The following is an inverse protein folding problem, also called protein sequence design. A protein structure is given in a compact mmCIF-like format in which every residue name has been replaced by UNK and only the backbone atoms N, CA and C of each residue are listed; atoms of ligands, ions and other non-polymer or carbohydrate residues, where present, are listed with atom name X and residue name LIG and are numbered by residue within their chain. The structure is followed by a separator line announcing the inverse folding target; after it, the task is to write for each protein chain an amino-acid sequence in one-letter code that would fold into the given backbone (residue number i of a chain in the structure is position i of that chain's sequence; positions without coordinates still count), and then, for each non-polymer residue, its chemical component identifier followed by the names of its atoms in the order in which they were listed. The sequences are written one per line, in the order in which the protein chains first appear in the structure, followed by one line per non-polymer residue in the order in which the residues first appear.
data_IF_054536481472
#
_entry.id   IF_054536481472
#
_cell.length_a   1.000
_cell.length_b   1.000
_cell.length_c   1.000
_cell.angle_alpha   90.00
_cell.angle_beta   90.00
_cell.angle_gamma   90.00
#
_symmetry.space_group_name_H-M   'P 1'
#
loop_
_entity.id
_entity.type
_entity.pdbx_description
1 polymer ?
#
# COMPACT_ATOMS: atom_id res chain seq x y z
N UNK A 1 22.25 -8.51 4.79
CA UNK A 1 21.97 -7.63 3.56
C UNK A 1 20.40 -8.03 4.55
N UNK A 2 19.61 -6.41 4.49
CA UNK A 2 18.14 -6.62 4.43
C UNK A 2 18.01 -7.27 3.90
N UNK A 3 16.59 -7.83 4.11
CA UNK A 3 16.14 -8.68 2.68
C UNK A 3 14.37 -9.17 2.62
N UNK A 4 13.75 -8.77 1.91
CA UNK A 4 12.02 -9.30 2.38
C UNK A 4 12.13 -10.68 2.22
N UNK A 5 11.50 -11.52 2.44
CA UNK A 5 10.12 -12.39 2.43
C UNK A 5 9.74 -12.43 0.69
N UNK A 6 9.62 -13.60 0.60
CA UNK A 6 8.50 -13.99 -1.05
C UNK A 6 7.50 -13.02 -0.63
N UNK A 7 6.43 -13.26 0.28
CA UNK A 7 5.50 -12.23 0.36
C UNK A 7 5.75 -11.41 1.47
N UNK A 8 5.08 -9.96 1.61
CA UNK A 8 5.16 -8.77 2.63
C UNK A 8 4.48 -7.92 2.11
N UNK A 9 3.63 -7.71 3.69
CA UNK A 9 2.46 -6.92 3.55
C UNK A 9 2.30 -5.86 4.68
N UNK A 10 2.03 -4.60 4.06
CA UNK A 10 1.94 -3.02 4.25
C UNK A 10 0.94 -2.79 5.24
N UNK A 11 0.91 -2.59 6.31
CA UNK A 11 -0.29 -2.20 7.39
C UNK A 11 -0.09 -0.67 7.62
N UNK A 12 -1.17 -0.27 7.67
CA UNK A 12 -0.71 1.41 8.53
C UNK A 12 -1.27 1.08 9.82
N UNK A 13 -1.19 1.77 10.66
CA UNK A 13 -1.15 1.62 12.40
C UNK A 13 -1.43 3.64 12.23
N UNK A 14 -2.24 4.08 12.11
CA UNK A 14 -2.15 5.81 11.85
C UNK A 14 -1.76 6.55 13.32
N UNK A 15 -2.75 5.51 14.46
CA UNK A 15 -2.40 6.07 15.85
C UNK A 15 -1.68 5.37 16.48
N UNK A 16 -0.73 4.35 16.02
CA UNK A 16 0.47 3.84 16.65
C UNK A 16 -0.45 2.90 17.56
N UNK A 17 -1.57 2.37 17.92
CA UNK A 17 -2.31 1.22 18.72
C UNK A 17 -2.60 -0.32 18.64
N UNK A 18 -2.55 -0.23 17.06
CA UNK A 18 -2.60 -1.70 16.81
C UNK A 18 -1.20 -2.62 16.32
N UNK A 19 -0.77 -2.13 16.23
CA UNK A 19 1.06 -2.95 16.08
C UNK A 19 1.13 -4.55 17.01
N UNK A 20 0.16 -4.47 17.71
CA UNK A 20 0.33 -6.06 18.69
C UNK A 20 -0.64 -6.41 17.93
N UNK A 21 -1.57 -5.75 17.71
CA UNK A 21 -3.33 -6.69 17.33
C UNK A 21 -2.40 -7.33 15.66
N UNK A 22 -2.06 -6.24 15.33
CA UNK A 22 -0.94 -6.85 13.58
C UNK A 22 -0.39 -7.56 13.69
N UNK A 23 0.59 -7.65 14.49
CA UNK A 23 1.58 -9.15 14.82
C UNK A 23 1.06 -9.77 15.48
N UNK A 24 -0.13 -9.86 16.00
CA UNK A 24 -0.83 -11.26 16.32
C UNK A 24 -1.06 -12.18 14.98
N UNK A 25 -1.59 -11.55 13.98
CA UNK A 25 -2.31 -11.72 12.41
C UNK A 25 -1.08 -12.54 11.73
N UNK A 26 -0.35 -12.20 12.07
CA UNK A 26 1.21 -12.97 11.56
C UNK A 26 1.73 -13.80 12.42
N UNK A 27 1.42 -13.87 13.94
CA UNK A 27 1.83 -14.98 14.38
C UNK A 27 0.78 -15.92 14.39
N UNK A 28 -0.66 -15.98 13.91
CA UNK A 28 -1.58 -16.64 13.41
C UNK A 28 -1.13 -17.02 12.10
N UNK A 29 -0.43 -16.69 11.52
CA UNK A 29 -0.48 -17.06 9.91
C UNK A 29 0.67 -18.11 10.28
N UNK A 30 1.83 -17.96 10.97
CA UNK A 30 2.70 -18.46 11.15
C UNK A 30 2.54 -20.04 11.63
N UNK A 31 1.55 -19.84 12.81
CA UNK A 31 0.85 -21.34 13.35
C UNK A 31 0.24 -21.95 12.29
N UNK A 32 0.28 -21.70 11.11
CA UNK A 32 -0.51 -22.67 10.07
C UNK A 32 0.38 -22.78 8.84
N UNK A 33 1.92 -22.23 9.07
CA UNK A 33 2.80 -22.84 8.27
C UNK A 33 3.41 -21.60 7.19
N UNK A 34 2.51 -20.71 7.61
CA UNK A 34 2.85 -19.26 6.22
C UNK A 34 3.76 -18.37 6.84
N UNK A 35 4.23 -17.96 6.05
CA UNK A 35 5.34 -16.84 6.16
C UNK A 35 5.41 -15.56 5.28
N UNK A 36 5.28 -14.14 5.99
CA UNK A 36 5.72 -13.12 5.79
C UNK A 36 6.59 -11.97 6.60
N UNK A 37 6.80 -10.84 5.82
CA UNK A 37 7.54 -9.54 6.42
C UNK A 37 6.23 -8.62 6.50
N UNK A 38 5.95 -7.99 7.89
CA UNK A 38 5.48 -6.58 8.19
C UNK A 38 6.01 -5.75 8.43
N UNK A 39 5.19 -4.95 7.17
CA UNK A 39 6.06 -3.48 6.86
C UNK A 39 5.26 -2.78 7.04
N UNK A 40 5.37 -1.33 8.01
CA UNK A 40 4.63 -0.54 8.92
C UNK A 40 4.44 0.38 8.00
N UNK A 41 3.83 0.89 7.04
CA UNK A 41 3.77 1.95 6.04
C UNK A 41 2.97 3.68 6.40
N UNK A 42 3.30 4.41 6.67
CA UNK A 42 2.79 6.08 6.84
C UNK A 42 3.56 6.74 6.15
N UNK A 43 2.87 7.63 5.32
CA UNK A 43 3.09 8.82 4.01
C UNK A 43 3.53 9.91 5.21
N UNK A 44 4.02 10.63 4.78
CA UNK A 44 4.52 12.03 5.44
C UNK A 44 2.68 12.87 5.22
N UNK A 45 2.50 12.88 4.24
CA UNK A 45 0.98 13.72 4.32
C UNK A 45 -0.15 13.19 5.98
N UNK A 46 -0.02 11.63 5.69
CA UNK A 46 -0.88 11.08 7.04
C UNK A 46 0.02 11.49 8.23
N UNK A 47 1.19 11.36 8.76
CA UNK A 47 1.93 11.73 9.76
C UNK A 47 1.33 13.42 9.84
N UNK A 48 1.13 14.37 8.96
CA UNK A 48 0.83 16.24 9.45
C UNK A 48 -0.39 16.18 9.89
N UNK A 49 -1.10 15.40 8.98
CA UNK A 49 -2.90 15.11 9.16
C UNK A 49 -3.01 14.82 10.80
N UNK A 50 -2.26 13.94 11.35
CA UNK A 50 -2.58 13.40 12.24
C UNK A 50 -1.51 13.50 13.65
N UNK A 51 -0.43 14.52 13.38
CA UNK A 51 0.11 15.17 14.52
C UNK A 51 1.41 14.21 15.09
N UNK A 52 1.63 13.53 14.01
CA UNK A 52 2.86 12.42 14.62
C UNK A 52 4.19 12.68 13.53
N UNK A 53 5.07 11.91 14.00
CA UNK A 53 6.74 11.42 13.75
C UNK A 53 7.26 10.31 12.64
N UNK A 54 7.76 10.51 11.58
CA UNK A 54 8.24 8.82 12.15
C UNK A 54 8.81 8.56 13.06
N UNK A 55 9.34 9.44 14.02
CA UNK A 55 9.77 8.52 15.28
C UNK A 55 9.14 7.97 15.94
N UNK A 56 7.67 8.19 15.91
CA UNK A 56 6.02 8.12 16.82
C UNK A 56 6.25 6.61 15.99
N UNK A 57 6.28 6.47 14.60
CA UNK A 57 5.92 5.27 14.28
C UNK A 57 6.84 3.93 14.74
N UNK A 58 8.10 4.48 14.03
CA UNK A 58 9.30 3.64 14.73
C UNK A 58 9.26 3.32 16.10
N UNK A 59 9.26 3.97 17.31
CA UNK A 59 8.72 3.70 18.52
C UNK A 59 7.44 2.75 18.88
N UNK A 60 6.95 3.19 18.62
CA UNK A 60 5.11 2.02 18.68
C UNK A 60 5.68 0.84 17.85
N UNK A 61 6.09 0.50 16.59
CA UNK A 61 6.08 -0.38 15.92
C UNK A 61 7.64 -1.44 16.65
N UNK A 62 8.58 -0.61 17.68
CA UNK A 62 9.40 -1.49 18.12
C UNK A 62 9.06 -1.58 19.64
N UNK A 63 8.03 -1.05 20.12
CA UNK A 63 7.06 -1.46 21.30
C UNK A 63 6.13 -2.68 21.14
N UNK A 64 5.81 -2.54 19.90
CA UNK A 64 4.85 -3.88 19.64
C UNK A 64 5.73 -5.13 19.54
N UNK A 65 6.67 -4.81 18.40
CA UNK A 65 7.72 -6.34 18.43
C UNK A 65 8.01 -6.80 20.10
N UNK A 66 8.59 -5.92 20.93
CA UNK A 66 9.22 -6.14 22.11
C UNK A 66 8.10 -6.53 23.19
N UNK A 67 7.01 -6.19 23.11
CA UNK A 67 5.87 -6.87 23.88
C UNK A 67 5.39 -8.15 22.86
N UNK A 68 5.74 -8.32 21.98
CA UNK A 68 5.16 -9.75 21.36
C UNK A 68 6.08 -10.87 21.07
N UNK A 69 7.14 -10.06 21.58
CA UNK A 69 8.57 -11.52 21.09
C UNK A 69 8.30 -11.48 19.56
N UNK A 70 7.96 -11.31 18.95
CA UNK A 70 8.34 -11.23 17.33
C UNK A 70 9.59 -11.17 17.33
N UNK A 71 10.31 -12.04 16.26
CA UNK A 71 11.51 -12.44 15.72
C UNK A 71 11.23 -12.65 14.17
N UNK A 72 10.34 -12.59 13.35
CA UNK A 72 10.05 -12.47 12.23
C UNK A 72 10.52 -11.07 11.64
N UNK A 73 10.30 -11.01 10.13
CA UNK A 73 10.98 -10.04 9.89
C UNK A 73 10.19 -8.92 9.68
N UNK A 74 10.62 -7.58 9.87
CA UNK A 74 9.75 -6.00 9.81
C UNK A 74 10.22 -5.24 9.33
N UNK A 75 9.65 -4.44 9.05
CA UNK A 75 10.08 -3.10 7.98
C UNK A 75 9.12 -1.72 8.58
N UNK A 76 9.20 -0.13 8.70
CA UNK A 76 9.16 0.66 8.40
C UNK A 76 9.43 1.38 7.23
N UNK A 77 8.12 2.00 6.51
CA UNK A 77 8.07 2.19 5.44
C UNK A 77 7.96 4.07 5.69
N UNK A 78 9.00 4.68 5.18
CA UNK A 78 8.76 5.73 4.13
C UNK A 78 7.97 5.63 3.20
N UNK A 79 6.86 6.00 3.65
CA UNK A 79 5.75 6.01 2.18
C UNK A 79 5.27 6.63 1.21
N UNK A 80 5.51 6.93 -0.18
CA UNK A 80 6.02 8.31 -0.82
C UNK A 80 6.66 8.59 -0.64
N UNK A 81 7.76 8.75 -0.17
CA UNK A 81 8.86 9.88 -0.14
C UNK A 81 9.55 10.22 -1.64
N UNK A 82 9.52 11.75 -1.60
CA UNK A 82 10.81 12.13 -2.36
C UNK A 82 11.81 12.90 -2.18
N UNK A 83 12.72 13.70 -2.88
CA UNK A 83 14.07 14.39 -2.06
C UNK A 83 13.39 15.32 -1.36
N UNK A 84 12.24 16.12 -1.59
CA UNK A 84 11.59 17.19 -0.42
C UNK A 84 11.80 16.75 1.23
N UNK A 85 11.43 15.24 1.01
CA UNK A 85 10.89 14.84 2.58
C UNK A 85 11.62 13.51 3.08
N UNK A 86 12.56 13.10 1.93
CA UNK A 86 13.32 11.61 2.71
C UNK A 86 14.18 12.26 3.48
N UNK A 87 15.30 13.16 3.83
CA UNK A 87 15.49 13.35 5.50
C UNK A 87 14.61 12.95 6.74
N UNK A 88 13.25 13.29 6.65
CA UNK A 88 12.52 13.27 7.96
C UNK A 88 12.27 12.14 8.23
N UNK A 89 12.19 10.63 7.22
CA UNK A 89 12.46 9.51 7.43
C UNK A 89 13.62 8.85 7.76
N UNK A 90 14.76 8.97 6.95
CA UNK A 90 15.85 8.66 7.09
C UNK A 90 16.28 8.05 8.39
N UNK A 91 16.37 8.45 9.66
CA UNK A 91 16.86 8.25 10.79
C UNK A 91 16.34 7.01 11.60
N UNK A 92 14.78 6.77 11.00
CA UNK A 92 13.57 5.76 11.00
C UNK A 92 13.49 4.71 10.26
N UNK A 93 13.38 4.59 9.25
CA UNK A 93 13.03 3.57 7.94
C UNK A 93 13.72 2.68 7.86
N UNK A 94 13.56 1.67 7.37
CA UNK A 94 14.31 0.75 6.56
C UNK A 94 13.81 -0.06 5.22
N UNK A 95 12.58 0.65 5.19
CA UNK A 95 11.94 0.30 3.78
C UNK A 95 11.51 1.70 3.53
N UNK A 96 11.89 2.65 2.46
CA UNK A 96 12.03 3.44 1.39
C UNK A 96 11.15 2.91 -0.01
N UNK A 97 9.47 3.08 -0.26
CA UNK A 97 8.85 3.94 -1.12
C UNK A 97 9.05 5.30 -2.05
N UNK A 98 9.85 4.80 -2.79
CA UNK A 98 10.54 6.10 -3.56
C UNK A 98 9.40 6.41 -4.71
N UNK A 99 8.57 7.99 -4.35
CA UNK A 99 7.36 8.10 -5.21
C UNK A 99 8.21 9.63 -6.03
N UNK A 100 7.71 8.81 -8.02
CA UNK A 100 8.31 9.92 -9.02
C UNK A 100 7.04 10.81 -9.78
N UNK A 101 5.90 10.43 -8.98
CA UNK A 101 4.66 11.04 -9.68
C UNK A 101 4.44 12.46 -10.57
N UNK A 102 5.27 12.95 -10.01
CA UNK A 102 5.65 14.84 -9.83
C UNK A 102 7.08 14.71 -10.84
N UNK A 103 7.51 14.10 -11.58
CA UNK A 103 8.61 13.94 -12.31
C UNK A 103 8.33 12.62 -14.02
N UNK A 104 6.75 12.02 -13.96
CA UNK A 104 6.39 11.79 -14.65
C UNK A 104 6.01 12.40 -15.72
N UNK A 105 6.57 12.27 -17.31
CA UNK A 105 6.25 13.19 -18.53
C UNK A 105 7.06 14.38 -18.20
N UNK A 106 8.31 14.23 -17.55
CA UNK A 106 9.29 15.69 -17.78
C UNK A 106 10.22 14.96 -18.82
N UNK A 107 10.78 15.96 -19.55
CA UNK A 107 11.59 15.67 -20.07
C UNK A 107 13.25 15.13 -19.57
N UNK A 108 13.42 13.76 -20.16
CA UNK A 108 15.21 13.84 -19.92
C UNK A 108 16.24 14.27 -20.79
N UNK A 109 17.37 14.86 -20.69
CA UNK A 109 18.27 15.24 -21.36
C UNK A 109 18.58 14.12 -22.88
N UNK A 110 18.60 14.62 -23.84
CA UNK A 110 18.70 14.40 -25.28
C UNK A 110 19.72 13.11 -24.60
N UNK A 111 21.08 13.59 -24.25
CA UNK A 111 22.21 12.46 -24.09
C UNK A 111 21.82 11.40 -23.13
N UNK A 112 21.14 11.84 -22.23
CA UNK A 112 20.39 10.34 -21.29
C UNK A 112 19.36 9.59 -22.19
N UNK A 113 18.32 10.17 -22.66
CA UNK A 113 17.25 9.18 -24.03
C UNK A 113 17.88 8.65 -24.85
N UNK A 114 18.90 8.89 -25.94
CA UNK A 114 20.16 7.92 -26.21
C UNK A 114 20.89 7.06 -26.02
N UNK A 115 21.31 7.28 -24.93
CA UNK A 115 22.22 5.89 -24.00
C UNK A 115 21.11 5.07 -23.24
N UNK A 116 19.89 5.93 -22.89
CA UNK A 116 18.75 4.44 -22.87
C UNK A 116 18.63 3.80 -24.02
N UNK A 117 17.80 4.38 -24.99
CA UNK A 117 17.73 3.80 -26.03
C UNK A 117 18.47 2.82 -27.01
N UNK A 118 19.37 3.09 -26.75
CA UNK A 118 20.95 1.92 -27.45
C UNK A 118 20.75 1.13 -26.45
N UNK A 119 20.85 1.00 -24.75
CA UNK A 119 21.31 0.15 -23.92
C UNK A 119 19.48 -0.86 -24.31
N UNK A 120 18.27 -0.11 -23.82
CA UNK A 120 17.33 -0.87 -24.12
C UNK A 120 17.53 -1.93 -25.41
N UNK A 121 17.68 -1.04 -26.66
CA UNK A 121 17.42 -2.01 -27.71
C UNK A 121 18.46 -3.31 -28.03
N UNK A 122 19.85 -3.24 -27.25
CA UNK A 122 20.26 -4.00 -27.22
C UNK A 122 19.97 -5.03 -26.07
N UNK A 123 19.27 -4.62 -24.96
CA UNK A 123 19.04 -5.98 -23.91
C UNK A 123 17.67 -6.59 -24.37
N UNK A 124 16.72 -5.60 -25.03
CA UNK A 124 15.63 -6.30 -25.32
C UNK A 124 15.59 -7.14 -26.94
N UNK A 125 16.81 -7.42 -27.41
CA UNK A 125 16.69 -8.56 -28.35
C UNK A 125 17.42 -9.67 -28.18
N UNK A 126 17.91 -9.82 -26.72
CA UNK A 126 18.15 -10.75 -26.12
C UNK A 126 16.66 -11.95 -26.21
N UNK A 127 17.12 -13.27 -27.14
CA UNK A 127 16.44 -14.08 -27.62
C UNK A 127 15.38 -14.61 -26.23
N UNK A 128 16.06 -14.06 -25.04
CA UNK A 128 15.39 -14.80 -23.36
C UNK A 128 14.44 -13.82 -23.29
N UNK A 129 14.45 -12.70 -23.45
CA UNK A 129 13.34 -11.60 -23.35
C UNK A 129 12.04 -11.93 -24.03
N UNK A 130 10.96 -11.85 -23.11
CA UNK A 130 9.66 -12.17 -23.47
C UNK A 130 9.02 -11.47 -24.85
N UNK A 131 8.46 -12.04 -25.19
CA UNK A 131 8.05 -11.29 -26.92
C UNK A 131 7.01 -9.67 -26.89
N UNK A 132 6.54 -9.68 -25.89
CA UNK A 132 5.98 -8.40 -25.56
C UNK A 132 6.90 -7.53 -25.55
N UNK A 133 8.57 -7.68 -24.95
CA UNK A 133 9.42 -7.12 -24.85
C UNK A 133 9.42 -6.06 -26.72
N UNK A 134 9.67 -7.19 -27.34
CA UNK A 134 9.64 -6.49 -28.90
C UNK A 134 8.69 -5.25 -29.14
N UNK A 135 7.37 -4.77 -28.95
CA UNK A 135 6.65 -4.06 -28.93
C UNK A 135 6.95 -3.10 -28.59
N UNK A 136 7.72 -2.63 -27.29
CA UNK A 136 7.91 -1.85 -26.16
C UNK A 136 7.90 -0.28 -27.20
N UNK A 137 7.43 0.55 -26.97
CA UNK A 137 7.60 1.94 -27.86
C UNK A 137 8.68 2.65 -26.72
N UNK A 138 10.04 2.05 -27.07
CA UNK A 138 10.77 2.70 -26.01
C UNK A 138 11.25 4.38 -26.15
N UNK A 139 10.95 5.27 -27.51
CA UNK A 139 11.13 6.24 -27.18
C UNK A 139 9.69 7.15 -26.63
N UNK A 140 8.46 6.50 -26.34
CA UNK A 140 7.32 6.79 -25.78
C UNK A 140 7.84 6.76 -24.35
N UNK A 141 8.57 5.42 -24.15
CA UNK A 141 8.97 5.04 -22.72
C UNK A 141 10.24 6.14 -22.00
N UNK A 142 11.01 6.58 -22.77
CA UNK A 142 11.92 7.93 -22.44
C UNK A 142 11.37 8.93 -22.43
N UNK A 143 10.48 9.49 -23.34
CA UNK A 143 9.89 10.80 -22.99
C UNK A 143 8.96 10.75 -21.61
N UNK A 144 8.42 9.83 -21.39
CA UNK A 144 7.15 9.51 -20.09
C UNK A 144 7.75 9.27 -18.71
N UNK A 145 9.16 8.54 -18.98
CA UNK A 145 9.33 8.19 -17.78
C UNK A 145 11.17 8.34 -17.73
N UNK A 146 11.58 8.54 -18.19
CA UNK A 146 13.11 8.46 -17.94
C UNK A 146 13.90 9.71 -16.66
N UNK A 147 12.93 10.78 -17.11
CA UNK A 147 13.50 11.38 -15.92
C UNK A 147 12.89 11.33 -14.56
N UNK A 148 11.79 10.45 -14.37
CA UNK A 148 11.45 9.98 -13.28
C UNK A 148 12.44 8.85 -12.76
N UNK A 149 12.77 8.56 -13.23
CA UNK A 149 13.74 7.49 -12.76
C UNK A 149 15.05 7.62 -12.46
N UNK A 150 15.63 8.84 -13.45
CA UNK A 150 16.32 9.35 -12.75
C UNK A 150 16.44 10.28 -11.37
N UNK A 151 15.03 10.34 -11.18
CA UNK A 151 15.08 11.56 -10.15
C UNK A 151 14.77 10.21 -8.89
N UNK A 152 14.40 9.20 -9.28
CA UNK A 152 14.31 7.94 -8.36
C UNK A 152 16.01 7.51 -8.43
N UNK A 153 16.82 7.95 -9.44
CA UNK A 153 18.35 7.62 -9.07
C UNK A 153 18.94 8.41 -7.72
N UNK A 154 18.51 9.18 -8.22
CA UNK A 154 19.11 10.78 -7.01
C UNK A 154 18.62 10.31 -5.38
N UNK A 155 17.29 10.08 -5.63
CA UNK A 155 16.50 9.78 -4.45
C UNK A 155 17.36 8.51 -3.83
N UNK A 156 17.64 7.80 -4.32
CA UNK A 156 18.25 6.35 -4.20
C UNK A 156 19.80 6.51 -3.50
N UNK A 157 20.52 7.27 -4.25
CA UNK A 157 21.65 7.90 -4.26
C UNK A 157 22.16 8.72 -2.99
N UNK A 158 20.99 9.27 -2.53
CA UNK A 158 20.75 10.43 -1.33
C UNK A 158 20.45 9.82 -0.33
N UNK A 159 19.51 8.56 0.21
CA UNK A 159 19.56 7.58 0.92
C UNK A 159 20.76 6.51 1.16
N UNK A 160 21.08 5.80 -0.13
CA UNK A 160 22.46 5.21 -0.11
C UNK A 160 23.47 5.69 0.99
N UNK A 161 23.78 7.11 0.32
CA UNK A 161 24.88 8.14 1.47
C UNK A 161 24.82 8.09 2.65
N UNK A 162 23.30 7.94 2.92
CA UNK A 162 23.42 8.51 4.58
C UNK A 162 22.82 7.16 5.21
N UNK A 163 22.76 6.22 5.02
CA UNK A 163 22.20 4.61 5.67
C UNK A 163 23.50 3.55 5.63
N UNK A 164 23.66 2.78 6.19
CA UNK A 164 24.62 1.47 6.45
C UNK A 164 24.14 1.12 5.13
N UNK A 165 25.24 0.35 4.36
CA UNK A 165 25.13 -0.24 3.03
C UNK A 165 24.12 -1.89 4.03
N UNK A 166 22.97 -2.32 2.88
CA UNK A 166 22.20 -3.05 3.11
C UNK A 166 21.38 -3.23 4.36
N UNK A 167 21.58 -2.03 5.42
CA UNK A 167 20.50 -1.80 5.94
C UNK A 167 19.15 -1.60 5.72
N UNK A 168 18.59 -1.37 4.76
CA UNK A 168 17.45 -0.98 4.20
C UNK A 168 17.01 -1.32 2.37
N UNK A 169 16.02 -1.98 2.26
CA UNK A 169 14.74 -1.90 1.31
C UNK A 169 14.60 -0.54 0.39
N UNK A 170 14.11 -0.76 -1.46
CA UNK A 170 13.98 0.07 -2.10
C UNK A 170 12.43 -0.39 -2.36
N UNK A 171 11.63 0.02 -2.46
CA UNK A 171 10.36 0.35 -3.31
C UNK A 171 10.27 1.66 -4.49
N UNK A 172 10.00 1.05 -5.79
CA UNK A 172 9.79 1.91 -7.04
C UNK A 172 8.49 1.95 -7.02
N UNK A 173 7.93 2.97 -6.75
CA UNK A 173 6.54 3.37 -7.16
C UNK A 173 6.04 4.32 -7.95
N UNK A 174 5.31 3.61 -9.19
CA UNK A 174 4.59 4.55 -10.20
C UNK A 174 3.03 4.18 -10.32
N UNK A 175 2.47 4.25 -9.53
CA UNK A 175 0.77 3.96 -9.75
C UNK A 175 -0.07 4.97 -9.70
N UNK A 176 0.64 6.01 -9.20
CA UNK A 176 -0.03 7.85 -9.66
C UNK A 176 0.01 8.14 -11.00
N UNK A 177 -0.07 7.30 -11.90
CA UNK A 177 0.15 7.39 -13.10
C UNK A 177 -1.06 7.59 -14.21
N UNK A 178 -1.35 8.73 -15.03
CA UNK A 178 -2.49 9.01 -15.89
C UNK A 178 -3.34 7.42 -16.19
N UNK A 179 -2.89 6.31 -17.20
CA UNK A 179 -3.20 4.79 -17.30
C UNK A 179 -2.52 3.60 -16.98
N UNK A 180 -2.95 2.95 -16.78
CA UNK A 180 -1.75 1.72 -16.05
C UNK A 180 -0.68 1.70 -17.68
N UNK A 181 0.75 1.09 -16.76
CA UNK A 181 1.76 0.77 -17.96
C UNK A 181 1.36 -0.37 -18.60
N UNK A 182 1.72 -0.79 -19.11
CA UNK A 182 2.01 -2.26 -20.74
C UNK A 182 3.13 -3.31 -19.95
N UNK A 183 2.99 -4.47 -19.65
CA UNK A 183 4.11 -5.37 -19.55
C UNK A 183 5.55 -4.98 -20.41
N UNK A 184 5.63 -4.19 -21.60
CA UNK A 184 6.29 -3.78 -22.15
C UNK A 184 7.24 -2.95 -21.63
N UNK A 185 6.00 -1.35 -21.62
CA UNK A 185 7.10 -0.90 -20.32
C UNK A 185 7.22 -0.80 -19.33
N UNK A 186 6.87 -1.55 -18.72
CA UNK A 186 7.41 -1.98 -17.16
C UNK A 186 8.56 -2.70 -17.92
N UNK A 187 8.83 -3.27 -18.71
CA UNK A 187 10.46 -4.14 -19.08
C UNK A 187 11.62 -2.91 -19.66
N UNK A 188 10.86 -1.84 -20.26
CA UNK A 188 11.93 -0.54 -20.58
C UNK A 188 11.99 0.24 -19.44
N UNK A 189 11.00 0.52 -18.48
CA UNK A 189 11.34 1.01 -17.26
C UNK A 189 12.23 0.19 -16.26
N UNK A 190 12.47 -0.98 -16.11
CA UNK A 190 13.57 -1.58 -15.64
C UNK A 190 14.57 -1.97 -15.61
N UNK A 191 14.68 -2.05 -17.40
CA UNK A 191 16.14 -1.55 -17.79
C UNK A 191 16.59 0.21 -17.29
N UNK A 192 16.18 0.67 -17.75
CA UNK A 192 16.42 2.25 -16.73
C UNK A 192 16.98 2.27 -15.47
N UNK A 193 16.05 1.53 -14.50
CA UNK A 193 16.53 1.39 -13.20
C UNK A 193 17.58 0.38 -12.85
N UNK A 194 17.81 -0.54 -13.90
CA UNK A 194 18.84 -1.08 -13.73
C UNK A 194 20.46 -0.50 -13.96
N UNK A 195 20.02 0.63 -15.15
CA UNK A 195 20.84 1.76 -15.45
C UNK A 195 21.48 2.44 -14.40
N UNK A 196 20.27 3.14 -13.66
CA UNK A 196 20.40 3.67 -12.57
C UNK A 196 20.99 3.19 -11.61
N UNK A 197 21.22 2.22 -11.48
CA UNK A 197 21.75 1.17 -10.70
C UNK A 197 21.35 1.34 -9.04
N UNK A 198 19.36 1.48 -9.01
CA UNK A 198 18.81 1.13 -8.12
C UNK A 198 18.28 -0.09 -7.59
N UNK A 199 18.63 -1.14 -6.74
CA UNK A 199 18.49 -2.37 -6.04
C UNK A 199 17.28 -2.29 -5.68
N UNK A 200 15.95 -1.96 -6.18
CA UNK A 200 14.79 -2.17 -5.75
C UNK A 200 14.36 -3.66 -5.34
N UNK A 201 13.43 -3.63 -4.52
CA UNK A 201 12.94 -5.03 -4.09
C UNK A 201 12.09 -5.06 -3.93
N UNK A 202 10.96 -4.19 -4.61
CA UNK A 202 9.39 -4.28 -4.66
C UNK A 202 8.86 -2.58 -6.20
N UNK A 203 8.42 -3.30 -6.93
CA UNK A 203 7.78 -2.48 -7.87
C UNK A 203 6.27 -1.77 -7.93
N UNK A 204 5.75 -0.85 -7.63
CA UNK A 204 4.40 -0.71 -7.84
C UNK A 204 3.83 -0.24 -9.22
N UNK A 205 3.38 -0.84 -9.84
CA UNK A 205 2.90 0.13 -11.31
C UNK A 205 1.47 -0.02 -11.10
N UNK A 206 0.96 0.87 -12.03
CA UNK A 206 -0.21 1.17 -12.03
C UNK A 206 -1.52 -0.15 -12.88
N UNK A 207 -2.10 -0.61 -12.06
CA UNK A 207 -2.65 -1.42 -12.92
C UNK A 207 -4.03 -1.43 -13.30
N UNK A 208 -4.79 -2.03 -14.11
CA UNK A 208 -6.12 -1.66 -14.65
C UNK A 208 -7.09 -1.96 -13.78
N UNK A 209 -8.18 -0.79 -13.37
CA UNK A 209 -9.25 -0.67 -13.03
C UNK A 209 -8.93 0.10 -11.52
N UNK A 210 -9.95 0.45 -11.10
CA UNK A 210 -10.00 1.59 -9.53
C UNK A 210 -9.98 0.81 -8.28
N UNK A 211 -8.68 1.49 -7.65
CA UNK A 211 -8.49 1.19 -6.24
C UNK A 211 -8.75 1.77 -5.22
N UNK A 212 -10.19 2.01 -5.41
CA UNK A 212 -10.93 3.10 -4.28
C UNK A 212 -10.66 2.91 -2.90
N UNK A 213 -10.48 3.75 -1.85
CA UNK A 213 -10.54 4.06 -0.60
C UNK A 213 -11.58 3.33 -0.04
N UNK A 214 -11.45 2.37 0.75
CA UNK A 214 -12.42 1.76 2.03
C UNK A 214 -13.20 0.87 1.11
N UNK A 215 -13.46 0.86 -0.32
CA UNK A 215 -14.01 -0.59 -1.13
C UNK A 215 -13.21 -1.58 -1.49
N UNK A 216 -13.71 -2.82 -2.52
CA UNK A 216 -12.93 -4.05 -3.23
C UNK A 216 -13.20 -3.08 -4.50
N UNK A 217 -11.99 -4.08 -5.36
CA UNK A 217 -11.52 -3.73 -6.17
C UNK A 217 -12.49 -3.20 -7.63
N UNK A 218 -12.64 -2.57 -8.31
CA UNK A 218 -13.45 -1.94 -8.91
C UNK A 218 -13.11 -1.93 -10.64
N UNK A 219 -13.48 -2.77 -11.36
CA UNK A 219 -12.94 -3.17 -12.62
C UNK A 219 -13.19 -5.02 -12.91
N UNK A 220 -12.37 -5.07 -14.28
CA UNK A 220 -12.36 -5.79 -14.89
C UNK A 220 -11.05 -7.08 -14.27
N UNK A 221 -11.56 -8.13 -13.32
CA UNK A 221 -10.76 -8.59 -12.81
C UNK A 221 -9.59 -9.74 -13.58
N UNK A 222 -10.44 -10.16 -14.83
CA UNK A 222 -9.64 -11.14 -15.50
C UNK A 222 -8.65 -9.92 -16.25
N UNK A 223 -9.00 -8.95 -16.58
CA UNK A 223 -8.18 -7.82 -17.19
C UNK A 223 -6.82 -7.73 -15.83
N UNK A 224 -7.66 -7.71 -14.60
CA UNK A 224 -6.11 -7.05 -13.30
C UNK A 224 -5.33 -8.56 -13.34
N UNK A 225 -5.45 -10.04 -13.65
CA UNK A 225 -4.97 -10.84 -13.45
C UNK A 225 -3.97 -11.28 -14.25
N UNK A 226 -4.80 -10.87 -15.72
CA UNK A 226 -3.76 -11.16 -16.86
C UNK A 226 -2.88 -10.34 -17.32
N UNK A 227 -2.76 -8.55 -16.48
CA UNK A 227 -1.81 -7.69 -16.38
C UNK A 227 -0.79 -8.16 -15.46
N UNK A 228 -1.31 -8.54 -14.15
CA UNK A 228 -0.50 -8.94 -13.20
C UNK A 228 0.44 -9.56 -13.13
N UNK A 229 -0.13 -10.79 -13.85
CA UNK A 229 0.77 -12.20 -14.54
C UNK A 229 1.88 -12.21 -15.76
N UNK A 230 1.63 -10.83 -16.66
CA UNK A 230 2.56 -10.36 -17.73
C UNK A 230 3.41 -10.13 -16.83
N UNK A 231 3.07 -8.91 -16.20
CA UNK A 231 4.07 -8.14 -15.33
C UNK A 231 5.31 -9.20 -14.45
N UNK A 232 4.72 -10.17 -13.30
CA UNK A 232 5.11 -10.28 -13.03
C UNK A 232 6.41 -11.46 -13.34
N UNK A 233 5.88 -11.82 -14.83
CA UNK A 233 6.91 -12.63 -15.67
C UNK A 233 8.01 -11.24 -15.98
N UNK A 234 8.04 -10.13 -16.23
CA UNK A 234 8.67 -9.30 -16.65
C UNK A 234 9.64 -8.66 -15.14
N UNK A 235 8.99 -9.42 -14.37
CA UNK A 235 9.88 -8.64 -12.74
C UNK A 235 10.84 -10.47 -12.94
N UNK A 236 10.40 -10.95 -13.16
CA UNK A 236 11.17 -11.83 -12.76
C UNK A 236 12.43 -12.67 -14.27
N UNK A 237 11.80 -11.92 -15.13
CA UNK A 237 13.01 -12.14 -16.27
C UNK A 237 14.62 -10.85 -16.21
N UNK A 238 13.68 -9.79 -14.80
CA UNK A 238 14.32 -8.61 -15.43
C UNK A 238 15.54 -8.91 -13.78
N UNK A 239 15.04 -9.40 -12.79
CA UNK A 239 16.08 -10.34 -11.85
C UNK A 239 17.10 -10.99 -12.55
N UNK A 240 16.81 -12.03 -13.51
CA UNK A 240 17.56 -12.90 -13.86
C UNK A 240 18.51 -11.60 -15.22
N UNK A 241 18.18 -11.07 -16.14
CA UNK A 241 18.62 -10.52 -16.94
C UNK A 241 19.28 -9.19 -16.95
N UNK A 242 18.66 -8.56 -16.48
CA UNK A 242 19.43 -6.78 -15.80
C UNK A 242 20.08 -6.55 -14.28
N UNK A 243 20.71 -7.82 -14.25
CA UNK A 243 21.25 -7.81 -12.35
C UNK A 243 20.21 -6.94 -11.59
N UNK A 244 19.30 -6.95 -11.46
CA UNK A 244 18.46 -6.30 -10.32
C UNK A 244 18.27 -7.56 -8.89
N UNK A 245 17.84 -7.02 -7.69
CA UNK A 245 17.92 -8.24 -6.66
C UNK A 245 17.15 -9.13 -7.19
N UNK A 246 17.84 -10.26 -6.34
CA UNK A 246 16.61 -11.99 -6.65
C UNK A 246 15.73 -11.59 -5.87
N UNK A 247 14.28 -11.82 -6.20
CA UNK A 247 13.21 -11.96 -5.17
C UNK A 247 12.75 -10.08 -5.21
N UNK A 248 13.27 -9.70 -6.49
CA UNK A 248 12.26 -8.44 -7.20
C UNK A 248 10.73 -8.95 -7.51
N UNK A 249 9.47 -8.06 -6.52
CA UNK A 249 8.39 -8.14 -6.57
C UNK A 249 7.75 -7.78 -6.96
N UNK A 250 6.77 -7.35 -7.50
CA UNK A 250 5.07 -6.95 -7.44
C UNK A 250 4.83 -6.21 -6.29
N UNK A 251 4.59 -4.91 -5.69
CA UNK A 251 3.54 -4.18 -5.06
C UNK A 251 2.52 -4.25 -5.59
N UNK A 252 1.22 -3.76 -4.86
CA UNK A 252 -0.07 -3.78 -5.49
C UNK A 252 -0.22 -2.58 -4.28
N UNK A 253 -0.67 -1.52 -4.34
CA UNK A 253 -1.03 -0.55 -3.46
C UNK A 253 -2.31 -0.54 -3.55
N UNK A 254 -3.29 -1.70 -2.74
CA UNK A 254 -4.19 -1.62 -2.79
C UNK A 254 -4.82 -0.39 -2.27
N UNK A 255 -4.47 -0.20 -1.19
CA UNK A 255 -5.06 1.18 -0.43
C UNK A 255 -6.24 0.92 0.81
N UNK A 256 -6.51 -0.46 1.01
CA UNK A 256 -7.81 -0.68 1.67
C UNK A 256 -8.01 -1.89 1.05
N UNK A 257 -9.04 -2.87 1.99
CA UNK A 257 -9.08 -4.24 1.45
C UNK A 257 -9.85 -4.44 -0.70
N UNK A 258 -9.11 -5.56 -0.67
CA UNK A 258 -9.59 -5.93 -2.21
C UNK A 258 -9.29 -7.23 -2.29
N UNK A 259 -10.89 -8.20 -1.53
CA UNK A 259 -10.89 -9.80 -1.33
C UNK A 259 -11.22 -10.41 -2.67
N UNK A 260 -11.63 -9.05 -3.47
CA UNK A 260 -11.65 -10.20 -5.24
C UNK A 260 -10.18 -10.41 -5.65
N UNK A 261 -9.26 -9.75 -5.53
CA UNK A 261 -8.20 -10.30 -6.19
C UNK A 261 -6.89 -10.87 -5.48
N UNK A 262 -6.96 -10.79 -4.13
CA UNK A 262 -5.85 -11.79 -2.96
C UNK A 262 -6.20 -13.18 -4.06
N UNK A 263 -7.06 -14.47 -4.06
CA UNK A 263 -6.96 -15.60 -4.55
C UNK A 263 -6.14 -15.35 -6.29
N UNK A 264 -6.83 -15.05 -6.74
CA UNK A 264 -5.84 -14.84 -8.28
C UNK A 264 -4.74 -14.39 -7.77
N UNK A 265 -4.21 -13.80 -7.20
CA UNK A 265 -2.36 -13.18 -6.87
C UNK A 265 -2.29 -14.09 -6.29
N UNK A 266 -2.35 -15.02 -5.40
CA UNK A 266 -2.32 -16.33 -4.98
C UNK A 266 -1.87 -17.05 -5.78
N UNK A 267 -2.72 -17.55 -6.88
CA UNK A 267 -2.86 -18.56 -8.18
C UNK A 267 -1.52 -18.41 -8.63
N UNK A 268 -1.56 -16.98 -9.40
CA UNK A 268 -0.56 -16.33 -10.11
C UNK A 268 0.96 -16.83 -9.57
N UNK A 269 1.18 -16.23 -8.24
CA UNK A 269 2.39 -15.77 -7.77
C UNK A 269 2.97 -17.13 -7.22
N UNK A 270 2.25 -18.36 -7.10
CA UNK A 270 1.99 -19.59 -6.66
C UNK A 270 3.13 -20.49 -8.07
N UNK A 271 1.93 -20.04 -9.14
CA UNK A 271 2.43 -21.37 -10.26
C UNK A 271 3.53 -20.62 -10.90
N UNK A 272 4.12 -19.41 -10.71
CA UNK A 272 5.44 -18.42 -11.40
C UNK A 272 6.39 -18.55 -10.29
N UNK A 273 6.17 -18.76 -9.28
CA UNK A 273 7.19 -19.09 -8.12
C UNK A 273 7.58 -17.15 -7.82
N UNK A 274 7.28 -16.39 -8.25
CA UNK A 274 6.98 -14.83 -7.76
C UNK A 274 6.84 -14.49 -6.35
N UNK A 275 7.29 -13.81 -6.07
CA UNK A 275 6.93 -12.98 -4.72
C UNK A 275 5.81 -11.83 -3.99
N UNK A 276 4.83 -11.39 -3.88
CA UNK A 276 4.21 -10.15 -3.88
C UNK A 276 4.34 -9.51 -2.19
N UNK A 277 4.27 -8.10 -2.72
CA UNK A 277 4.18 -7.10 -1.92
C UNK A 277 2.51 -6.49 -1.99
N UNK A 278 2.12 -6.32 -0.34
CA UNK A 278 0.74 -6.09 -0.62
C UNK A 278 0.36 -5.03 0.49
N UNK A 279 -0.04 -3.70 -0.74
CA UNK A 279 0.17 -2.31 0.61
C UNK A 279 -1.73 -2.39 1.14
N UNK A 280 -1.50 -1.86 2.20
CA UNK A 280 -3.68 -2.20 2.70
C UNK A 280 -3.43 -1.19 4.13
N UNK A 281 -2.59 0.08 3.41
CA UNK A 281 -2.38 0.97 4.85
C UNK A 281 -3.78 1.19 5.35
N UNK A 282 -4.77 1.70 5.01
CA UNK A 282 -6.13 2.05 5.12
C UNK A 282 -7.03 1.00 6.06
N UNK A 283 -6.98 -0.17 6.09
CA UNK A 283 -7.70 -1.25 6.37
C UNK A 283 -8.20 -1.07 8.29
N UNK A 284 -6.42 -1.18 8.92
CA UNK A 284 -6.93 -0.83 10.45
C UNK A 284 -7.67 0.18 10.84
N UNK A 285 -7.46 1.17 10.44
CA UNK A 285 -8.31 2.31 10.81
C UNK A 285 -9.83 2.15 10.66
N UNK A 286 -9.97 1.45 9.64
CA UNK A 286 -11.52 1.17 9.20
C UNK A 286 -11.81 -0.18 10.39
N UNK A 287 -11.15 -1.05 11.01
CA UNK A 287 -11.48 -2.32 11.50
C UNK A 287 -11.04 -1.51 13.15
N UNK A 288 -10.60 -0.06 13.60
CA UNK A 288 -10.73 0.29 14.61
C UNK A 288 -12.06 1.04 15.14
N UNK A 289 -12.68 1.86 14.13
CA UNK A 289 -14.18 2.33 14.14
C UNK A 289 -15.25 0.98 13.88
N UNK A 290 -14.57 -0.33 13.62
CA UNK A 290 -15.63 -1.10 13.57
C UNK A 290 -15.83 -1.77 14.58
N UNK A 291 -14.63 -2.23 15.79
CA UNK A 291 -14.34 -2.88 17.00
C UNK A 291 -14.48 -1.47 18.01
N UNK A 292 -14.89 -0.11 18.02
CA UNK A 292 -15.40 0.80 18.58
C UNK A 292 -16.83 0.72 18.69
N UNK A 293 -17.55 0.43 16.92
CA UNK A 293 -18.98 0.54 17.69
C UNK A 293 -19.26 -0.60 17.74
N UNK A 294 -18.77 -1.86 17.52
CA UNK A 294 -19.43 -3.24 18.74
C UNK A 294 -18.94 -3.28 19.61
N UNK A 295 -18.46 -2.74 20.42
CA UNK A 295 -18.13 -2.66 21.69
C UNK A 295 -19.27 -1.31 22.53
N UNK A 296 -19.98 -1.31 21.27
CA UNK A 296 -21.40 -0.11 21.76
C UNK A 296 -20.83 0.88 22.89
N UNK A 297 -22.04 1.39 23.72
CA UNK A 297 -21.76 2.47 24.70
C UNK A 297 -21.46 3.68 23.77
N UNK A 298 -20.18 4.21 24.95
CA UNK A 298 -19.55 5.13 24.27
C UNK A 298 -18.71 5.11 22.47
N UNK A 299 -18.05 3.35 22.94
CA UNK A 299 -17.69 3.55 21.80
C UNK A 299 -18.30 3.59 20.52
N UNK A 300 -19.71 3.05 20.31
CA UNK A 300 -20.48 3.81 18.72
C UNK A 300 -20.90 5.02 18.88
N UNK A 301 -21.03 5.74 20.57
CA UNK A 301 -21.24 6.94 20.00
C UNK A 301 -20.09 7.83 19.64
N UNK A 302 -18.80 7.07 19.78
CA UNK A 302 -17.66 8.03 19.44
C UNK A 302 -17.75 7.96 17.86
N UNK A 303 -18.12 6.45 17.29
CA UNK A 303 -17.60 6.28 15.60
C UNK A 303 -18.91 6.63 15.09
N UNK A 304 -20.34 6.74 15.62
CA UNK A 304 -21.06 8.04 15.02
C UNK A 304 -21.23 9.33 14.95
N UNK A 305 -19.69 9.99 16.21
CA UNK A 305 -19.33 11.22 15.75
C UNK A 305 -18.17 11.30 14.79
N UNK A 306 -17.78 10.71 14.99
CA UNK A 306 -16.55 10.47 13.89
C UNK A 306 -17.58 10.31 12.22
N UNK A 307 -18.58 9.62 11.88
CA UNK A 307 -18.75 10.07 10.66
C UNK A 307 -19.95 11.11 10.58
N UNK A 308 -20.86 11.72 11.77
CA UNK A 308 -21.54 12.95 11.67
C UNK A 308 -20.91 13.96 11.14
N UNK A 309 -19.25 14.01 11.49
CA UNK A 309 -18.34 15.01 11.18
C UNK A 309 -17.64 15.05 9.89
N UNK A 310 -17.14 13.74 9.53
CA UNK A 310 -17.20 13.46 8.42
C UNK A 310 -18.19 13.67 7.27
N UNK A 311 -19.50 13.64 7.52
CA UNK A 311 -20.40 13.67 6.58
C UNK A 311 -20.81 15.02 6.54
N UNK A 312 -20.44 16.00 7.18
CA UNK A 312 -20.51 17.71 7.35
C UNK A 312 -19.69 18.48 6.63
N UNK A 313 -18.08 17.16 6.40
CA UNK A 313 -16.93 17.70 5.81
C UNK A 313 -16.48 16.94 4.65
N UNK A 314 -17.50 16.57 3.93
CA UNK A 314 -17.57 15.70 3.20
C UNK A 314 -16.28 16.19 1.80
N UNK A 315 -16.57 17.54 1.75
CA UNK A 315 -15.84 17.86 0.01
C UNK A 315 -14.18 18.43 0.96
N UNK A 316 -14.25 18.59 1.85
CA UNK A 316 -12.98 19.12 2.78
C UNK A 316 -11.79 17.98 2.86
N UNK A 317 -12.72 16.42 3.39
CA UNK A 317 -11.97 15.50 3.33
C UNK A 317 -11.84 14.30 2.44
N UNK A 318 -12.82 14.48 1.33
CA UNK A 318 -12.30 13.69 0.28
C UNK A 318 -11.73 14.91 -0.94
N UNK A 319 -11.71 15.88 -1.36
CA UNK A 319 -10.56 16.48 -1.96
C UNK A 319 -8.90 16.09 -1.78
N UNK A 320 -8.07 15.83 -1.16
CA UNK A 320 -6.92 15.62 -1.06
C UNK A 320 -6.58 14.06 -1.69
N UNK A 321 -8.07 13.62 -1.73
CA UNK A 321 -8.14 11.67 -2.57
C UNK A 321 -9.42 12.16 -3.72
N UNK A 322 -9.54 12.85 -4.08
CA UNK A 322 -10.17 13.11 -5.62
C UNK A 322 -9.99 11.62 -6.64
N UNK A 323 -8.91 10.96 -6.58
CA UNK A 323 -8.64 10.55 -7.79
C UNK A 323 -9.25 8.70 -7.37
N UNK A 324 -8.90 8.44 -6.35
CA UNK A 324 -9.19 7.06 -5.41
C UNK A 324 -10.72 6.97 -4.24
N UNK A 325 -11.00 8.29 -4.22
CA UNK A 325 -12.60 8.11 -3.54
C UNK A 325 -13.82 8.78 -5.01
N UNK A 326 -14.81 8.33 -4.44
CA UNK A 326 -16.45 8.11 -5.67
C UNK A 326 -17.41 7.99 -4.79
N UNK A 327 -18.00 9.21 -4.31
CA UNK A 327 -19.04 8.67 -2.89
C UNK A 327 -19.71 9.80 -3.84
N UNK A 328 -21.26 9.22 -4.15
CA UNK A 328 -22.49 9.96 -4.30
C UNK A 328 -23.20 10.26 -2.46
N UNK A 329 -22.76 11.80 -2.29
CA UNK A 329 -23.15 12.05 -1.15
C UNK A 329 -25.12 11.94 -0.88
N UNK A 330 -25.67 11.70 -2.25
CA UNK A 330 -27.02 11.69 -2.12
C UNK A 330 -27.27 10.20 -1.30
N UNK A 331 -26.41 9.47 -1.75
CA UNK A 331 -26.71 7.96 -1.09
C UNK A 331 -26.18 7.92 0.30
N UNK A 332 -25.84 8.63 0.56
CA UNK A 332 -25.06 8.59 2.10
C UNK A 332 -26.17 8.56 3.27
N UNK A 333 -26.57 7.91 4.05
CA UNK A 333 -27.83 7.66 5.44
C UNK A 333 -27.09 9.19 6.10
N UNK A 334 -28.24 10.04 6.13
CA UNK A 334 -28.10 11.59 6.92
C UNK A 334 -27.65 10.76 8.34
N UNK A 335 -27.02 11.65 9.40
CA UNK A 335 -26.06 12.03 10.33
C UNK A 335 -27.84 11.35 11.58
N UNK A 336 -28.69 12.23 10.93
CA UNK A 336 -29.89 11.87 12.18
C UNK A 336 -30.58 10.23 12.09
N UNK A 337 -30.43 9.54 11.09
CA UNK A 337 -30.38 8.42 10.20
C UNK A 337 -29.60 7.57 11.26
N UNK A 338 -27.87 7.59 11.20
CA UNK A 338 -26.85 7.16 11.77
C UNK A 338 -27.20 7.10 13.50
N UNK A 339 -27.59 8.08 13.79
CA UNK A 339 -27.61 8.22 14.98
C UNK A 339 -28.60 7.87 15.74
N UNK A 340 -29.59 7.12 15.21
CA UNK A 340 -30.79 6.13 15.69
C UNK A 340 -30.06 4.66 15.69
N UNK A 341 -28.97 4.36 14.95
CA UNK A 341 -28.40 2.92 14.45
C UNK A 341 -27.89 2.07 15.98
N UNK A 342 -28.44 0.73 16.31
CA UNK A 342 -27.33 0.23 17.22
C UNK A 342 -26.39 -0.40 16.60
N UNK A 343 -25.34 -1.16 17.42
CA UNK A 343 -24.25 -1.62 16.75
C UNK A 343 -24.26 -2.01 16.09
N UNK A 344 -24.93 -2.98 15.88
CA UNK A 344 -25.21 -4.08 14.64
C UNK A 344 -25.50 -3.44 13.06
N UNK A 345 -26.02 -2.41 13.41
CA UNK A 345 -26.41 -1.68 11.98
C UNK A 345 -25.43 -0.85 11.96
N UNK A 346 -24.73 -0.13 12.67
CA UNK A 346 -23.53 0.62 12.40
C UNK A 346 -22.42 -0.17 11.78
N UNK A 347 -21.95 -1.65 12.25
CA UNK A 347 -21.09 -2.45 12.23
C UNK A 347 -21.49 -3.08 10.59
N UNK A 348 -22.84 -3.66 10.27
CA UNK A 348 -23.27 -3.90 9.05
C UNK A 348 -22.89 -3.52 7.99
N UNK A 349 -23.27 -1.92 8.24
CA UNK A 349 -23.36 -0.93 7.47
C UNK A 349 -21.56 -0.50 6.86
N UNK A 350 -20.54 -0.47 7.80
CA UNK A 350 -19.40 -0.43 7.75
C UNK A 350 -17.92 -1.52 7.23
N UNK A 351 -19.01 -2.56 8.10
CA UNK A 351 -18.10 -3.77 7.91
C UNK A 351 -18.17 -3.97 6.17
N UNK A 352 -17.07 -4.57 5.84
CA UNK A 352 -16.80 -5.04 4.22
C UNK A 352 -16.92 -6.45 4.01
N UNK A 353 -18.34 -6.74 3.82
CA UNK A 353 -18.71 -7.43 3.29
C UNK A 353 -19.58 -7.71 1.88
N UNK A 354 -18.64 -8.82 1.40
CA UNK A 354 -18.69 -8.29 -0.23
C UNK A 354 -20.42 -8.91 -0.93
N UNK A 355 -21.09 -9.59 -0.05
CA UNK A 355 -22.46 -10.26 -0.45
C UNK A 355 -23.39 -9.27 0.41
N UNK A 356 -22.97 -8.53 0.79
CA UNK A 356 -24.09 -8.05 2.08
C UNK A 356 -24.62 -6.64 1.18
N UNK A 357 -25.64 -6.81 1.41
CA UNK A 357 -26.92 -5.57 0.82
C UNK A 357 -27.07 -4.61 2.03
N UNK A 358 -26.75 -4.97 3.16
CA UNK A 358 -26.57 -3.77 4.30
C UNK A 358 -25.28 -2.92 4.53
N UNK A 359 -24.18 -3.17 3.74
CA UNK A 359 -23.05 -2.31 3.44
C UNK A 359 -23.32 -1.53 2.61
N UNK A 360 -22.39 -0.18 3.31
CA UNK A 360 -22.60 1.27 2.37
C UNK A 360 -21.37 1.36 2.14
N UNK A 361 -21.30 1.63 0.42
CA UNK A 361 -19.99 2.30 -0.25
C UNK A 361 -19.38 3.41 0.06
N UNK A 362 -20.67 4.34 -0.30
CA UNK A 362 -20.19 5.24 0.05
C UNK A 362 -19.67 6.03 1.43
N UNK A 363 -20.57 5.45 2.76
CA UNK A 363 -20.59 5.40 3.96
C UNK A 363 -19.06 5.46 4.25
N UNK A 364 -18.61 3.76 4.00
CA UNK A 364 -17.40 3.11 4.18
C UNK A 364 -16.18 4.28 3.43
N UNK A 365 -15.98 4.85 2.19
CA UNK A 365 -15.21 5.14 1.37
C UNK A 365 -15.22 6.87 2.59
N UNK A 366 -16.25 7.14 2.88
CA UNK A 366 -16.23 8.57 3.84
C UNK A 366 -15.45 8.68 5.18
N UNK A 367 -15.90 7.34 5.58
CA UNK A 367 -15.32 6.83 6.89
C UNK A 367 -13.36 6.49 6.98
N UNK A 368 -12.91 6.07 5.42
CA UNK A 368 -12.07 5.67 5.03
C UNK A 368 -11.08 7.18 5.50
N UNK A 369 -11.56 7.90 4.54
CA UNK A 369 -10.73 9.51 4.85
C UNK A 369 -11.11 10.01 6.52
N UNK A 370 -12.32 9.88 7.16
CA UNK A 370 -12.35 10.69 7.88
C UNK A 370 -11.47 10.25 9.38
N UNK A 371 -10.37 9.42 8.93
CA UNK A 371 -9.66 9.73 10.12
C UNK A 371 -9.06 11.06 10.47
N UNK A 372 -9.09 11.91 9.96
CA UNK A 372 -8.62 13.18 9.87
C UNK A 372 -9.89 14.20 11.71
N UNK A 373 -10.93 13.40 11.29
CA UNK A 373 -11.60 13.58 12.65
C UNK A 373 -11.78 12.68 13.55
N UNK A 374 -10.85 11.65 13.60
CA UNK A 374 -10.55 10.71 14.95
C UNK A 374 -8.85 11.86 15.34
N UNK A 375 -8.26 12.16 14.77
CA UNK A 375 -6.91 12.90 15.00
C UNK A 375 -7.21 14.08 15.73
N UNK A 376 -8.28 14.49 15.54
CA UNK A 376 -8.56 16.32 15.49
C UNK A 376 -9.51 16.11 17.06
N UNK A 377 -10.57 14.92 17.21
CA UNK A 377 -11.00 14.47 18.47
C UNK A 377 -9.71 14.12 19.49
N UNK A 378 -8.43 13.79 19.38
CA UNK A 378 -7.27 13.53 19.98
C UNK A 378 -7.18 12.53 21.17
N UNK A 379 -7.48 13.02 22.28
CA UNK A 379 -7.52 12.05 23.37
C UNK A 379 -8.69 11.29 23.76
N UNK A 380 -9.72 11.75 23.37
CA UNK A 380 -10.77 11.37 23.17
C UNK A 380 -10.93 9.89 22.80
N UNK A 381 -10.17 9.85 21.68
CA UNK A 381 -10.30 8.66 20.15
C UNK A 381 -9.62 7.73 21.19
N UNK A 382 -8.30 8.55 21.30
CA UNK A 382 -7.09 7.18 21.89
C UNK A 382 -7.39 6.71 22.67
N UNK A 383 -8.10 7.67 24.09
CA UNK A 383 -8.65 6.47 25.02
C UNK A 383 -9.66 5.66 25.28
N UNK A 384 -10.78 5.78 24.11
CA UNK A 384 -11.73 5.02 23.72
C UNK A 384 -10.84 3.79 22.86
N UNK A 385 -10.01 4.10 22.02
CA UNK A 385 -9.21 3.14 21.55
C UNK A 385 -8.55 1.82 22.57
N UNK A 386 -8.03 1.94 23.76
CA UNK A 386 -7.51 1.37 25.06
C UNK A 386 -8.87 0.78 26.08
N UNK A 387 -9.73 1.73 26.27
CA UNK A 387 -10.68 0.69 26.94
C UNK A 387 -11.25 -0.05 26.14
N UNK A 388 -11.56 0.06 25.01
CA UNK A 388 -12.43 -0.62 23.84
C UNK A 388 -11.41 -1.81 23.13
N UNK A 389 -9.82 -1.66 24.14
CA UNK A 389 -8.70 -2.66 23.17
C UNK A 389 -9.37 -4.23 22.31
N UNK A 390 -9.94 -4.84 23.32
CA UNK A 390 -10.19 -6.07 23.32
C UNK A 390 -10.97 -6.30 21.51
N UNK A 391 -12.20 -5.32 21.77
CA UNK A 391 -12.77 -5.67 20.59
C UNK A 391 -12.31 -4.74 19.35
N UNK A 392 -11.63 -3.70 19.22
CA UNK A 392 -10.96 -3.25 18.36
C UNK A 392 -9.66 -4.19 17.55
N UNK A 393 -8.68 -4.57 18.86
CA UNK A 393 -7.74 -5.47 18.49
C UNK A 393 -7.88 -6.91 17.84
N UNK A 394 -9.50 -7.13 18.32
CA UNK A 394 -10.20 -8.60 17.71
C UNK A 394 -10.49 -8.42 16.14
N UNK A 395 -10.92 -6.81 15.88
CA UNK A 395 -11.24 -7.08 14.11
C UNK A 395 -10.35 -6.55 13.32
N UNK A 396 -9.32 -5.86 13.86
CA UNK A 396 -7.98 -5.74 13.39
C UNK A 396 -7.24 -6.91 12.65
N UNK A 397 -6.59 -7.59 13.88
CA UNK A 397 -6.57 -9.04 14.05
C UNK A 397 -6.88 -10.11 12.55
N UNK A 398 -8.47 -10.00 12.67
CA UNK A 398 -9.51 -11.19 12.46
C UNK A 398 -9.19 -10.35 10.65
N UNK A 399 -9.20 -9.13 10.72
CA UNK A 399 -9.28 -8.52 9.35
C UNK A 399 -8.10 -8.81 8.73
N UNK A 400 -6.83 -8.53 9.11
CA UNK A 400 -5.27 -8.97 8.56
C UNK A 400 -5.11 -10.60 8.53
N UNK A 401 -5.61 -10.96 9.58
CA UNK A 401 -4.95 -12.66 9.00
C UNK A 401 -6.23 -13.19 8.35
N UNK A 402 -7.41 -13.85 8.55
CA UNK A 402 -8.47 -14.26 7.87
C UNK A 402 -8.86 -13.65 6.44
N UNK A 403 -8.69 -12.10 6.15
CA UNK A 403 -9.33 -11.40 5.04
C UNK A 403 -8.10 -11.19 4.12
N UNK A 404 -6.90 -10.90 4.34
CA UNK A 404 -5.89 -10.78 3.94
C UNK A 404 -5.01 -11.56 4.17
N UNK A 405 -3.97 -11.90 5.07
CA UNK A 405 -2.93 -13.07 5.34
C UNK A 405 -3.19 -14.53 4.22
N UNK A 406 -4.41 -14.85 4.95
CA UNK A 406 -4.69 -16.30 4.74
C UNK A 406 -5.10 -16.29 3.43
N UNK A 407 -5.80 -15.41 2.31
CA UNK A 407 -6.20 -15.79 1.03
C UNK A 407 -4.73 -15.27 0.03
N UNK A 408 -4.07 -14.49 0.78
CA UNK A 408 -2.68 -14.61 -0.29
C UNK A 408 -1.48 -15.35 -0.33
N UNK A 409 -1.55 -16.17 0.94
CA UNK A 409 -0.18 -17.05 1.19
C UNK A 409 -0.77 -18.65 1.28
N UNK A 410 -2.12 -18.53 0.98
CA UNK A 410 -2.87 -19.93 1.14
C UNK A 410 -3.98 -20.62 -0.12
N UNK A 411 -4.49 -19.42 -0.40
CA UNK A 411 -5.60 -19.46 -1.64
C UNK A 411 -7.10 -19.17 -1.22
#
# INVERSE_FOLDING_TARGET
MLQLSRFSMGTGDRFGREGEAQIGAFQDLRAKGGEADIVWNKSNREHVLIGSTPADQAKAASEAIRKTGWDGGWFIDADHITMKTVDWFLPYCNFFTIDVAESIGKKASSASCLSFLDRAAFLLKDSSAPVWVENADLESVADKFLAAIEEAGKTYRYIAANKPKGSFVIELSMDETDKPQTPAQVAAILVAVAAEKIPISTFAPRFPGKFLKGIDYVGNTAEFFHTFEEEAKVLLWASESLGLPKGLKLSVHSGSDKFKLYKGIHEIATRLGAGVHLKTAGTTWLEEIVGLAEAGGKGLSLAKRVYEQAYLRIDELTAPYANVVEIDASSLPSPQIVASWDSDAFVNALRHELDSSMMQPGMRQLMHVGFKIAAEMGKDYLDALEEYRESVSRNVRYNLYARHLEPIIFG
#
